data_IF_319584344446
#
_entry.id   IF_319584344446
#
_cell.length_a   1.000
_cell.length_b   1.000
_cell.length_c   1.000
_cell.angle_alpha   90.00
_cell.angle_beta   90.00
_cell.angle_gamma   90.00
#
_symmetry.space_group_name_H-M   'P 1'
#
loop_
_entity.id
_entity.type
_entity.pdbx_description
1 polymer ?
#
# COMPACT_ATOMS: atom_id res chain seq x y z
N UNK A 1 20.59 36.19 -55.74
CA UNK A 1 19.89 35.77 -55.51
C UNK A 1 19.59 34.45 -55.01
N UNK A 2 19.11 33.94 -53.94
CA UNK A 2 18.40 32.73 -53.68
C UNK A 2 18.91 31.54 -54.48
N UNK A 3 19.06 29.91 -53.70
CA UNK A 3 18.95 29.88 -52.09
C UNK A 3 19.47 27.81 -52.36
N UNK A 4 19.83 28.13 -51.22
CA UNK A 4 20.56 26.58 -49.99
C UNK A 4 20.15 25.16 -50.88
N UNK A 5 21.56 24.79 -50.60
CA UNK A 5 22.23 23.69 -49.88
C UNK A 5 20.90 22.33 -49.73
N UNK A 6 20.71 21.11 -50.86
CA UNK A 6 21.48 20.03 -50.38
C UNK A 6 21.85 19.25 -49.70
N UNK A 7 21.36 17.98 -49.12
CA UNK A 7 21.80 17.03 -48.55
C UNK A 7 20.39 16.59 -47.30
N UNK A 8 19.77 15.66 -48.26
CA UNK A 8 19.62 14.30 -46.76
C UNK A 8 20.37 13.73 -46.46
N UNK A 9 20.14 13.50 -45.10
CA UNK A 9 20.67 12.28 -44.02
C UNK A 9 20.51 12.39 -42.57
N UNK A 10 20.53 11.34 -41.86
CA UNK A 10 21.25 10.96 -40.62
C UNK A 10 20.20 11.54 -39.41
N UNK A 11 19.74 10.44 -38.34
CA UNK A 11 19.55 9.96 -37.45
C UNK A 11 18.86 11.11 -36.08
N UNK A 12 17.67 10.79 -36.06
CA UNK A 12 17.25 11.19 -34.59
C UNK A 12 15.73 10.06 -34.88
N UNK A 13 15.61 8.39 -35.19
CA UNK A 13 15.46 7.65 -33.88
C UNK A 13 15.78 8.24 -32.45
N UNK A 14 14.98 9.58 -32.00
CA UNK A 14 14.82 9.35 -30.43
C UNK A 14 13.25 8.07 -30.40
N UNK A 15 13.63 7.06 -30.61
CA UNK A 15 13.04 5.78 -29.64
C UNK A 15 13.44 6.33 -28.17
N UNK A 16 12.60 6.26 -27.14
CA UNK A 16 12.70 5.94 -25.85
C UNK A 16 12.89 7.07 -25.19
N UNK A 17 11.48 7.14 -24.10
CA UNK A 17 11.44 7.73 -23.36
C UNK A 17 10.43 8.11 -22.63
N UNK A 18 9.13 7.31 -23.23
CA UNK A 18 8.24 7.47 -22.28
C UNK A 18 8.34 6.18 -21.15
N UNK A 19 9.12 6.50 -20.11
CA UNK A 19 9.17 5.75 -18.64
C UNK A 19 8.10 6.49 -17.73
N UNK A 20 6.84 5.47 -18.27
CA UNK A 20 5.70 5.94 -16.92
C UNK A 20 5.84 5.24 -16.08
N UNK A 21 7.11 5.92 -15.36
CA UNK A 21 7.17 4.86 -13.96
C UNK A 21 5.86 5.64 -13.15
N UNK A 22 5.05 4.90 -13.17
CA UNK A 22 3.83 4.66 -11.83
C UNK A 22 4.31 4.17 -10.76
N UNK A 23 5.90 5.50 -10.34
CA UNK A 23 6.41 4.93 -8.87
C UNK A 23 6.45 5.59 -7.79
N UNK A 24 5.10 5.87 -8.01
CA UNK A 24 5.04 6.88 -7.04
C UNK A 24 5.11 6.62 -4.83
N UNK A 25 6.24 6.64 -4.93
CA UNK A 25 5.81 6.81 -2.58
C UNK A 25 4.80 7.29 -2.27
N UNK A 26 4.51 7.04 -1.45
CA UNK A 26 3.20 7.36 -0.36
C UNK A 26 3.80 8.22 0.73
N UNK A 27 3.53 9.30 1.02
CA UNK A 27 3.76 10.87 2.18
C UNK A 27 2.74 11.15 3.22
N UNK A 28 3.11 10.93 4.30
CA UNK A 28 2.24 11.74 5.13
C UNK A 28 2.93 12.25 6.14
N UNK A 29 2.74 13.46 6.37
CA UNK A 29 3.35 14.57 6.88
C UNK A 29 4.59 14.81 6.55
N UNK A 30 5.93 14.20 7.58
CA UNK A 30 7.75 13.81 6.85
C UNK A 30 7.91 12.36 6.36
N UNK A 31 6.70 11.42 6.35
CA UNK A 31 7.17 9.96 6.57
C UNK A 31 6.65 9.52 4.99
N UNK A 32 7.63 8.61 4.86
CA UNK A 32 7.42 8.04 3.50
C UNK A 32 7.38 6.50 3.40
N UNK A 33 6.43 5.85 3.02
CA UNK A 33 6.32 4.48 2.48
C UNK A 33 6.93 4.82 0.97
N UNK A 34 7.78 3.65 0.67
CA UNK A 34 8.05 3.26 -0.36
C UNK A 34 7.23 2.65 -1.24
N UNK A 35 7.39 2.88 -2.43
CA UNK A 35 6.56 1.91 -3.64
C UNK A 35 7.28 0.50 -3.55
N UNK A 36 8.33 -0.09 -2.83
CA UNK A 36 8.51 -1.23 -2.82
C UNK A 36 8.31 -1.80 -1.42
N UNK A 37 8.07 -1.19 -0.69
CA UNK A 37 7.65 -1.44 0.63
C UNK A 37 5.69 -1.69 0.31
N UNK A 38 5.31 -0.96 -0.20
CA UNK A 38 4.15 -0.98 -0.10
C UNK A 38 3.36 -1.79 -1.48
N UNK A 39 4.15 -2.39 -2.47
CA UNK A 39 4.04 -3.66 -3.33
C UNK A 39 4.08 -5.06 -2.28
N UNK A 40 5.06 -4.90 -1.44
CA UNK A 40 5.13 -6.27 -0.32
C UNK A 40 4.31 -6.27 0.21
N UNK A 41 3.70 -5.47 1.03
CA UNK A 41 2.51 -4.85 1.98
C UNK A 41 1.27 -5.57 0.99
N UNK A 42 1.18 -4.93 -0.23
CA UNK A 42 -0.48 -4.98 -1.34
C UNK A 42 0.26 -6.92 -1.26
N UNK A 43 1.07 -7.73 -1.82
CA UNK A 43 1.43 -8.76 -2.39
C UNK A 43 1.08 -9.67 -1.13
N UNK A 44 1.48 -9.44 0.37
CA UNK A 44 1.44 -10.09 1.26
C UNK A 44 -0.12 -9.96 1.93
N UNK A 45 -0.76 -9.14 1.56
CA UNK A 45 -2.14 -8.92 2.42
C UNK A 45 -3.18 -9.61 1.14
N UNK A 46 -2.67 -9.81 -0.37
CA UNK A 46 -3.46 -10.22 -1.07
C UNK A 46 -3.55 -11.35 -1.07
N UNK A 47 -2.70 -11.94 -1.31
CA UNK A 47 -2.00 -13.80 -1.11
C UNK A 47 -2.91 -14.37 0.72
N UNK A 48 -2.81 -13.79 1.61
CA UNK A 48 -3.19 -14.49 2.54
C UNK A 48 -4.51 -14.03 2.72
N UNK A 49 -5.39 -13.40 2.25
CA UNK A 49 -6.57 -12.81 1.93
C UNK A 49 -7.41 -14.17 1.03
N UNK A 50 -6.37 -14.33 -0.33
CA UNK A 50 -6.65 -15.14 -1.39
C UNK A 50 -6.85 -16.44 -0.74
N UNK A 51 -6.36 -16.77 0.16
CA UNK A 51 -5.87 -18.32 0.91
C UNK A 51 -6.90 -18.58 1.67
N UNK A 52 -7.25 -17.53 2.79
CA UNK A 52 -8.32 -17.20 3.79
C UNK A 52 -9.83 -17.30 2.97
N UNK A 53 -9.89 -16.76 2.47
CA UNK A 53 -10.98 -16.43 1.20
C UNK A 53 -11.59 -17.91 0.06
N UNK A 54 -10.57 -18.64 -0.11
CA UNK A 54 -10.26 -19.44 -1.08
C UNK A 54 -10.67 -18.96 -2.55
N UNK A 55 -10.55 -17.87 -2.49
CA UNK A 55 -10.88 -17.21 -3.98
C UNK A 55 -9.55 -16.15 -4.02
N UNK A 56 -9.35 -15.71 -5.52
CA UNK A 56 -8.57 -14.57 -5.63
C UNK A 56 -9.01 -13.45 -5.31
N UNK A 57 -8.13 -12.80 -4.62
CA UNK A 57 -8.60 -11.52 -4.37
C UNK A 57 -7.77 -10.54 -4.58
N UNK A 58 -7.91 -9.44 -5.21
CA UNK A 58 -7.66 -8.39 -5.55
C UNK A 58 -7.58 -6.96 -4.86
N UNK A 59 -6.42 -6.10 -5.05
CA UNK A 59 -6.55 -5.07 -4.40
C UNK A 59 -6.95 -4.12 -4.89
N UNK A 60 -7.78 -3.24 -4.73
CA UNK A 60 -8.56 -2.34 -5.34
C UNK A 60 -7.88 -0.85 -5.41
N UNK A 61 -7.45 -0.59 -4.21
CA UNK A 61 -6.81 0.83 -4.07
C UNK A 61 -6.04 0.99 -3.07
N UNK A 62 -4.90 1.73 -2.53
CA UNK A 62 -4.47 1.70 -1.39
C UNK A 62 -4.22 2.89 -0.68
N UNK A 63 -4.00 3.42 0.53
CA UNK A 63 -4.40 5.04 1.01
C UNK A 63 -3.18 4.80 2.53
N UNK A 64 -2.30 5.61 2.16
CA UNK A 64 -1.49 6.10 3.77
C UNK A 64 -2.18 7.00 4.19
N UNK A 65 -2.28 6.59 5.89
CA UNK A 65 -3.66 7.42 6.79
C UNK A 65 -2.67 7.20 8.05
N UNK A 66 -2.92 8.48 8.95
CA UNK A 66 -2.67 8.43 10.06
C UNK A 66 -3.44 8.50 10.85
N UNK A 67 -3.93 7.57 11.69
CA UNK A 67 -5.17 7.54 12.47
C UNK A 67 -4.42 7.13 14.37
N UNK A 68 -4.96 8.47 14.88
CA UNK A 68 -4.42 8.96 16.14
C UNK A 68 -3.09 9.00 16.14
N UNK A 69 -1.69 8.11 16.33
CA UNK A 69 -0.32 8.79 17.05
C UNK A 69 0.07 7.65 15.79
N UNK A 70 -0.87 6.58 15.22
CA UNK A 70 -0.27 5.44 14.53
C UNK A 70 -0.66 5.69 12.90
N UNK A 71 0.67 4.99 12.32
CA UNK A 71 0.80 4.93 10.67
C UNK A 71 0.54 3.91 9.99
N UNK A 72 -0.34 4.36 9.11
CA UNK A 72 -1.52 2.78 8.56
C UNK A 72 -1.66 2.82 6.96
N UNK A 73 -1.56 1.96 6.46
CA UNK A 73 -1.68 1.69 5.26
C UNK A 73 -3.39 0.72 5.25
N UNK A 74 -3.97 1.36 4.50
CA UNK A 74 -5.23 0.98 4.10
C UNK A 74 -5.23 0.46 2.56
N UNK A 75 -5.73 -0.66 2.50
CA UNK A 75 -5.67 -1.85 1.32
C UNK A 75 -7.74 -1.70 1.26
N UNK A 76 -7.97 -1.29 0.22
CA UNK A 76 -9.26 -1.43 -0.78
C UNK A 76 -10.03 -3.30 -1.37
N UNK A 77 -10.64 -3.57 -1.10
CA UNK A 77 -10.98 -4.71 -1.88
C UNK A 77 -12.18 -5.36 -1.58
N UNK A 78 -13.07 -5.79 -2.73
CA UNK A 78 -14.04 -6.54 -2.73
C UNK A 78 -15.36 -5.88 -1.78
N UNK A 79 -15.54 -4.82 -1.44
CA UNK A 79 -16.37 -4.36 -0.08
C UNK A 79 -15.67 -4.18 1.11
N UNK A 80 -14.30 -4.49 1.60
CA UNK A 80 -13.85 -4.93 2.43
C UNK A 80 -12.46 -3.71 2.56
N UNK A 81 -11.64 -3.90 4.01
CA UNK A 81 -10.44 -2.99 3.75
C UNK A 81 -9.74 -4.05 5.06
N UNK A 82 -8.48 -3.69 4.54
CA UNK A 82 -7.57 -4.32 5.59
C UNK A 82 -6.56 -3.03 5.70
N UNK A 83 -6.80 -2.85 7.04
CA UNK A 83 -5.58 -2.27 7.54
C UNK A 83 -4.29 -2.71 8.21
N UNK A 84 -3.39 -2.33 7.24
CA UNK A 84 -2.04 -2.55 8.17
C UNK A 84 -1.31 -1.61 8.56
N UNK A 85 -0.83 -2.06 10.01
CA UNK A 85 0.21 -1.19 10.97
C UNK A 85 1.85 -0.89 10.26
N UNK A 86 1.79 0.36 10.08
CA UNK A 86 3.37 0.56 9.79
C UNK A 86 3.91 1.29 11.36
N UNK A 87 5.88 0.58 10.94
CA UNK A 87 6.55 1.56 11.95
C UNK A 87 7.50 2.73 11.09
N UNK A 88 8.15 3.45 12.03
CA UNK A 88 8.54 4.22 11.60
C UNK A 88 10.94 3.83 11.65
N UNK A 89 10.85 3.92 10.32
CA UNK A 89 11.94 3.11 10.53
C UNK A 89 13.17 4.44 10.22
N UNK A 90 14.36 4.41 10.61
CA UNK A 90 15.45 5.08 10.48
C UNK A 90 14.72 6.70 10.06
N UNK A 91 14.23 6.98 11.13
CA UNK A 91 13.14 8.50 11.48
C UNK A 91 12.25 8.82 10.27
N UNK A 92 12.51 8.33 9.29
CA UNK A 92 11.72 8.80 8.18
C UNK A 92 10.67 7.90 7.25
N UNK A 93 11.10 6.53 7.47
CA UNK A 93 11.11 5.59 6.58
C UNK A 93 9.59 4.70 7.28
N UNK A 94 8.53 4.03 6.65
CA UNK A 94 7.50 3.50 6.92
C UNK A 94 8.02 2.26 6.31
N UNK A 95 7.86 1.24 7.51
CA UNK A 95 8.02 -0.30 7.02
C UNK A 95 6.94 -1.16 8.06
N UNK A 96 6.26 -2.45 7.29
CA UNK A 96 5.34 -3.14 7.73
C UNK A 96 5.56 -3.46 9.28
N UNK A 97 4.88 -3.75 10.24
CA UNK A 97 4.73 -3.55 11.70
C UNK A 97 4.38 -5.19 11.75
N UNK A 98 4.19 -6.06 11.07
CA UNK A 98 3.68 -7.55 10.83
C UNK A 98 2.17 -7.82 11.37
N UNK A 99 1.19 -6.74 11.16
CA UNK A 99 -0.32 -7.25 11.22
C UNK A 99 -0.95 -6.23 10.47
N UNK A 100 -2.13 -6.72 10.36
CA UNK A 100 -3.58 -6.34 9.50
C UNK A 100 -4.28 -7.02 10.33
N UNK A 101 -5.55 -6.00 9.94
CA UNK A 101 -6.80 -6.29 9.93
C UNK A 101 -7.68 -5.76 9.33
N UNK A 102 -8.37 -7.08 8.73
CA UNK A 102 -9.78 -6.53 7.74
C UNK A 102 -11.05 -6.83 8.61
N UNK A 103 -11.94 -5.86 7.76
CA UNK A 103 -13.41 -5.83 8.13
C UNK A 103 -14.57 -5.16 6.45
N UNK A 104 -15.61 -6.18 6.68
CA UNK A 104 -16.71 -5.41 6.38
C UNK A 104 -17.69 -3.94 6.83
N UNK A 105 -17.66 -4.18 7.89
CA UNK A 105 -18.23 -3.48 8.70
C UNK A 105 -17.97 -1.92 9.18
N UNK A 106 -16.78 -1.28 9.66
CA UNK A 106 -16.38 -0.38 9.78
C UNK A 106 -15.53 0.27 9.00
N UNK A 107 -15.57 -0.16 7.59
CA UNK A 107 -14.76 0.25 6.47
C UNK A 107 -14.84 1.62 6.46
N UNK A 108 -15.95 2.48 6.89
CA UNK A 108 -15.87 3.72 6.50
C UNK A 108 -15.64 4.77 8.02
N UNK A 109 -15.24 4.16 9.24
CA UNK A 109 -14.73 4.66 10.49
C UNK A 109 -13.38 4.18 10.60
N UNK A 110 -13.06 4.32 11.99
CA UNK A 110 -11.34 4.41 12.10
C UNK A 110 -11.12 2.92 13.03
N UNK A 111 -12.35 2.10 12.76
CA UNK A 111 -12.59 0.67 13.86
C UNK A 111 -11.82 -0.27 13.03
N UNK A 112 -11.67 -1.37 13.51
CA UNK A 112 -10.81 -2.42 12.91
C UNK A 112 -9.43 -1.80 12.64
N UNK A 113 -8.65 -1.49 13.21
CA UNK A 113 -7.20 -1.25 13.19
C UNK A 113 -6.07 -2.22 13.97
N UNK A 114 -4.81 -2.46 13.74
CA UNK A 114 -4.08 -2.86 14.09
C UNK A 114 -4.24 -1.96 15.76
N UNK A 115 -3.87 -2.39 17.00
CA UNK A 115 -3.69 -1.61 17.92
C UNK A 115 -1.66 -1.34 18.42
N UNK A 116 -1.62 -0.16 18.71
CA UNK A 116 -0.10 0.36 18.80
C UNK A 116 0.91 -0.84 19.34
N UNK A 117 0.52 -1.37 19.96
CA UNK A 117 1.59 -2.81 20.31
C UNK A 117 1.42 -3.70 19.30
N UNK A 118 0.66 -4.01 18.04
CA UNK A 118 0.64 -5.27 17.27
C UNK A 118 0.16 -6.27 17.65
N UNK A 119 -0.52 -6.09 18.47
CA UNK A 119 -0.80 -7.38 19.11
C UNK A 119 -2.22 -8.24 18.58
N UNK A 120 -3.17 -7.59 18.75
CA UNK A 120 -4.59 -7.56 18.40
C UNK A 120 -5.57 -6.35 17.25
N UNK A 121 -6.28 -6.70 16.73
CA UNK A 121 -7.25 -5.92 16.31
C UNK A 121 -7.80 -4.87 17.52
N UNK A 122 -8.41 -3.88 16.93
CA UNK A 122 -9.08 -2.57 17.53
C UNK A 122 -10.60 -3.54 17.06
N UNK A 123 -11.44 -3.38 18.15
CA UNK A 123 -13.64 -3.29 17.41
C UNK A 123 -13.45 -2.32 16.35
N UNK A 124 -14.61 -2.69 15.51
CA UNK A 124 -15.22 -2.33 15.09
C UNK A 124 -16.82 -1.84 16.19
N UNK A 125 -16.51 -0.29 16.60
CA UNK A 125 -17.45 -0.30 17.59
C UNK A 125 -17.89 -1.00 18.67
N UNK A 126 -19.08 -1.02 19.77
CA UNK A 126 -19.48 -1.77 20.77
C UNK A 126 -19.77 -3.03 20.55
N UNK A 127 -19.98 -3.70 19.02
CA UNK A 127 -20.56 -4.73 18.86
C UNK A 127 -20.33 -5.87 18.01
N UNK A 128 -19.31 -5.00 16.94
CA UNK A 128 -18.81 -5.94 15.79
C UNK A 128 -17.96 -6.96 16.10
N UNK A 129 -18.09 -8.37 15.80
CA UNK A 129 -17.40 -9.12 15.62
C UNK A 129 -16.72 -9.25 14.27
N UNK A 130 -16.84 -8.30 13.45
CA UNK A 130 -16.39 -8.33 12.10
C UNK A 130 -14.88 -8.42 11.98
N UNK A 131 -14.08 -7.52 12.86
CA UNK A 131 -12.86 -7.81 12.50
C UNK A 131 -12.11 -8.59 12.87
N UNK A 132 -11.72 -9.00 11.45
CA UNK A 132 -10.48 -10.08 11.63
C UNK A 132 -9.22 -9.75 11.51
N UNK A 133 -8.76 -10.65 12.37
CA UNK A 133 -6.66 -10.85 12.44
C UNK A 133 -6.16 -11.16 10.67
N UNK A 134 -5.45 -10.57 10.36
CA UNK A 134 -5.69 -11.26 8.30
C UNK A 134 -3.96 -11.93 8.05
N UNK A 135 -3.11 -11.27 9.07
CA UNK A 135 -1.78 -11.28 8.56
C UNK A 135 -1.06 -11.26 10.06
N UNK A 136 -0.26 -12.07 10.40
CA UNK A 136 0.70 -11.87 12.16
C UNK A 136 2.13 -12.49 11.28
N UNK A 137 2.83 -11.61 10.40
CA UNK A 137 4.12 -12.00 9.98
C UNK A 137 5.08 -10.45 9.80
N UNK A 138 6.05 -10.43 10.64
CA UNK A 138 7.29 -9.63 9.40
C UNK A 138 7.48 -9.55 7.93
N UNK A 139 7.48 -8.99 7.59
CA UNK A 139 7.86 -8.76 6.07
C UNK A 139 9.09 -9.17 6.39
N UNK A 140 9.84 -10.71 5.68
CA UNK A 140 11.21 -10.71 5.52
C UNK A 140 11.89 -9.96 4.80
N UNK A 141 12.77 -8.96 5.38
CA UNK A 141 14.01 -8.74 4.63
C UNK A 141 14.68 -9.84 4.53
N UNK A 142 15.01 -10.30 2.99
CA UNK A 142 15.77 -10.87 2.69
C UNK A 142 17.03 -10.19 2.36
#
# INVERSE_FOLDING_TARGET
MKKKNFILSILCVFTVFVISCSSDDLTIEQKTLSKSEQDAIVKLVSTNLSISKDANVSIDSVKLMKINDGYYLRLYHDGEITTTLLKVEKETMLKYAGISCTTTYCATDDGCIPDKDGKKCTKCGAFSSDCKKTVTSDVLTE
#
